data_IF_822291436578
#
_entry.id   IF_822291436578
#
_cell.length_a   1.000
_cell.length_b   1.000
_cell.length_c   1.000
_cell.angle_alpha   90.00
_cell.angle_beta   90.00
_cell.angle_gamma   90.00
#
_symmetry.space_group_name_H-M   'P 1'
#
loop_
_entity.id
_entity.type
_entity.pdbx_description
1 polymer ?
#
# COMPACT_ATOMS: atom_id res chain seq x y z
N UNK A 1 -14.20 6.57 -17.16
CA UNK A 1 -14.63 6.35 -15.85
C UNK A 1 -15.34 5.29 -15.93
N UNK A 2 -16.63 5.28 -16.80
CA UNK A 2 -18.01 4.35 -17.17
C UNK A 2 -17.53 2.91 -17.62
N UNK A 3 -16.00 2.49 -17.93
CA UNK A 3 -15.08 0.77 -17.91
C UNK A 3 -15.22 0.86 -16.57
N UNK A 4 -14.39 1.46 -15.79
CA UNK A 4 -13.74 1.36 -14.62
C UNK A 4 -15.16 0.35 -14.10
N UNK A 5 -16.13 0.97 -14.22
CA UNK A 5 -17.54 1.11 -12.79
C UNK A 5 -18.07 -0.51 -13.83
N UNK A 6 -18.05 -0.48 -15.36
CA UNK A 6 -18.74 -1.43 -15.90
C UNK A 6 -18.09 -3.22 -15.21
N UNK A 7 -16.24 -3.07 -15.23
CA UNK A 7 -15.40 -3.67 -14.71
C UNK A 7 -15.66 -4.01 -13.68
N UNK A 8 -16.03 -3.12 -12.61
CA UNK A 8 -16.55 -3.51 -11.31
C UNK A 8 -17.49 -4.40 -11.23
N UNK A 9 -18.74 -3.80 -11.98
CA UNK A 9 -19.96 -4.44 -10.95
C UNK A 9 -20.06 -5.47 -12.34
N UNK A 10 -18.64 -6.43 -12.93
CA UNK A 10 -18.80 -7.54 -13.62
C UNK A 10 -17.86 -8.58 -12.72
N UNK A 11 -17.14 -7.92 -12.13
CA UNK A 11 -16.76 -8.26 -10.60
C UNK A 11 -17.58 -8.77 -9.43
N UNK A 12 -18.36 -7.89 -9.24
CA UNK A 12 -19.63 -7.95 -8.46
C UNK A 12 -20.35 -9.03 -8.60
N UNK A 13 -21.06 -9.08 -9.85
CA UNK A 13 -21.63 -10.35 -10.32
C UNK A 13 -20.83 -11.72 -10.14
N UNK A 14 -19.88 -11.63 -10.38
CA UNK A 14 -18.82 -13.14 -10.00
C UNK A 14 -18.84 -13.47 -8.49
N UNK A 15 -18.35 -12.33 -7.95
CA UNK A 15 -18.49 -12.47 -6.36
C UNK A 15 -19.55 -12.84 -6.05
N UNK A 16 -21.00 -12.30 -6.20
CA UNK A 16 -22.40 -13.24 -6.09
C UNK A 16 -22.62 -14.45 -6.30
N UNK A 17 -22.01 -15.03 -7.53
CA UNK A 17 -22.20 -16.29 -8.05
C UNK A 17 -21.58 -17.28 -7.13
N UNK A 18 -20.36 -16.77 -7.04
CA UNK A 18 -18.87 -17.64 -6.19
C UNK A 18 -18.45 -16.06 -5.43
N UNK A 19 -18.44 -16.35 -4.05
CA UNK A 19 -17.75 -15.71 -2.60
C UNK A 19 -16.52 -15.70 -2.65
N UNK A 20 -16.24 -16.90 -3.19
CA UNK A 20 -14.41 -17.46 -3.18
C UNK A 20 -13.89 -17.70 -4.20
N UNK A 21 -14.78 -16.87 -4.96
CA UNK A 21 -13.60 -16.47 -6.15
C UNK A 21 -12.71 -15.34 -5.98
N UNK A 22 -11.20 -15.80 -5.82
CA UNK A 22 -10.59 -14.91 -5.03
C UNK A 22 -9.55 -13.84 -6.05
N UNK A 23 -10.19 -14.49 -7.78
CA UNK A 23 -9.70 -13.49 -8.97
C UNK A 23 -10.31 -12.33 -8.72
N UNK A 24 -11.71 -12.59 -8.69
CA UNK A 24 -12.83 -11.47 -8.80
C UNK A 24 -12.42 -10.18 -7.82
N UNK A 25 -11.80 -10.92 -6.62
CA UNK A 25 -11.84 -10.20 -5.30
C UNK A 25 -10.34 -9.53 -5.77
N UNK A 26 -9.36 -10.11 -6.14
CA UNK A 26 -7.95 -9.76 -6.52
C UNK A 26 -8.13 -8.17 -7.83
N UNK A 27 -8.90 -8.75 -9.06
CA UNK A 27 -9.20 -8.16 -9.97
C UNK A 27 -10.35 -6.20 -9.27
N UNK A 28 -10.76 -6.66 -8.93
CA UNK A 28 -11.32 -5.59 -7.91
C UNK A 28 -10.55 -4.89 -7.38
N UNK A 29 -10.07 -5.36 -6.59
CA UNK A 29 -9.29 -4.36 -5.74
C UNK A 29 -7.83 -3.93 -5.81
N UNK A 30 -7.48 -4.25 -7.44
CA UNK A 30 -6.48 -3.36 -8.01
C UNK A 30 -7.46 -2.61 -8.82
N UNK A 31 -8.65 -2.61 -9.69
CA UNK A 31 -9.15 -1.36 -10.26
C UNK A 31 -9.56 -0.60 -9.13
N UNK A 32 -10.19 -0.75 -7.91
CA UNK A 32 -10.68 0.44 -7.15
C UNK A 32 -9.45 1.09 -6.67
N UNK A 33 -8.22 0.44 -6.22
CA UNK A 33 -6.76 0.92 -6.12
C UNK A 33 -6.68 2.45 -7.43
N UNK A 34 -6.77 1.90 -8.56
CA UNK A 34 -6.32 2.44 -9.29
C UNK A 34 -7.62 3.81 -9.67
N UNK A 35 -8.30 3.54 -9.57
CA UNK A 35 -9.75 4.81 -9.21
C UNK A 35 -9.53 5.72 -8.01
N UNK A 36 -8.31 5.08 -7.02
CA UNK A 36 -8.28 5.61 -6.03
C UNK A 36 -9.18 5.42 -4.71
N UNK A 37 -10.18 4.49 -4.92
CA UNK A 37 -11.01 3.89 -4.18
C UNK A 37 -10.23 3.18 -2.62
N UNK A 38 -9.28 3.56 -2.50
CA UNK A 38 -8.59 2.79 -1.14
C UNK A 38 -9.14 1.65 0.03
N UNK A 39 -10.08 2.13 0.43
CA UNK A 39 -10.62 1.54 1.44
C UNK A 39 -11.78 0.56 1.35
N UNK A 40 -12.58 0.26 -0.04
CA UNK A 40 -13.07 -0.95 -0.73
C UNK A 40 -11.96 -1.44 -1.30
N UNK A 41 -10.27 -1.04 -2.12
CA UNK A 41 -9.46 -2.41 -2.17
C UNK A 41 -9.04 -2.75 -1.17
N UNK A 42 -8.71 -2.31 -0.17
CA UNK A 42 -8.12 -2.78 1.27
C UNK A 42 -9.25 -4.60 1.39
N UNK A 43 -10.36 -4.06 1.42
CA UNK A 43 -11.48 -5.20 1.86
C UNK A 43 -11.43 -6.49 0.77
N UNK A 44 -11.55 -5.43 -0.44
CA UNK A 44 -11.72 -6.75 -1.43
C UNK A 44 -10.19 -7.37 -1.56
N UNK A 45 -8.87 -7.22 -1.35
CA UNK A 45 -7.48 -7.98 -1.32
C UNK A 45 -7.32 -8.51 0.06
N UNK A 46 -8.42 -8.25 1.51
CA UNK A 46 -8.38 -9.08 2.79
C UNK A 46 -9.29 -10.32 2.26
N UNK A 47 -10.22 -10.14 1.74
CA UNK A 47 -11.01 -11.46 0.51
C UNK A 47 -9.86 -12.38 0.05
N UNK A 48 -9.36 -12.03 -0.45
CA UNK A 48 -8.76 -12.81 -1.41
C UNK A 48 -7.81 -13.21 -0.11
N UNK A 49 -6.81 -13.02 0.93
CA UNK A 49 -6.02 -13.11 1.88
C UNK A 49 -6.96 -14.71 2.88
N UNK A 50 -8.30 -14.14 2.91
CA UNK A 50 -9.19 -15.49 3.28
C UNK A 50 -9.80 -16.32 2.94
N UNK A 51 -9.82 -15.93 1.70
CA UNK A 51 -10.18 -17.68 1.15
C UNK A 51 -8.97 -18.08 1.14
N UNK A 52 -7.80 -17.91 1.39
CA UNK A 52 -6.80 -19.76 1.72
C UNK A 52 -6.11 -19.54 0.03
N UNK A 53 -6.40 -18.88 -0.15
CA UNK A 53 -5.81 -19.22 -1.79
C UNK A 53 -4.25 -19.33 -1.98
N UNK A 54 -3.64 -19.56 -3.23
CA UNK A 54 -2.14 -19.95 -3.23
C UNK A 54 -1.53 -18.62 -3.04
N UNK A 55 -0.02 -19.19 -2.84
CA UNK A 55 1.02 -17.96 -2.28
C UNK A 55 1.21 -16.91 -3.16
N UNK A 56 0.86 -17.24 -4.52
CA UNK A 56 0.83 -16.12 -5.62
C UNK A 56 0.11 -15.17 -5.42
N UNK A 57 -1.32 -15.87 -4.89
CA UNK A 57 -2.99 -14.90 -5.62
C UNK A 57 -2.20 -14.07 -3.54
N UNK A 58 -1.83 -14.29 -2.50
CA UNK A 58 -1.90 -14.09 -1.02
C UNK A 58 -0.68 -13.01 -1.26
N UNK A 59 0.54 -13.15 -2.25
CA UNK A 59 1.74 -11.98 -2.13
C UNK A 59 1.14 -11.06 -3.17
N UNK A 60 0.15 -10.91 -4.28
CA UNK A 60 -0.75 -10.01 -4.80
C UNK A 60 -1.29 -9.00 -4.29
N UNK A 61 -2.33 -9.80 -3.22
CA UNK A 61 -2.86 -9.25 -2.63
C UNK A 61 -2.56 -8.41 -1.20
N UNK A 62 -1.09 -9.57 -0.64
CA UNK A 62 -0.26 -8.43 0.32
C UNK A 62 0.24 -7.05 -0.25
N UNK A 63 0.71 -7.25 -1.45
CA UNK A 63 1.45 -5.84 -2.10
C UNK A 63 0.62 -5.08 -2.30
N UNK A 64 -0.77 -5.28 -2.83
CA UNK A 64 -1.68 -4.79 -3.15
C UNK A 64 -2.45 -3.57 -2.07
N UNK A 65 -2.52 -4.41 -0.51
CA UNK A 65 -2.92 -3.83 1.01
C UNK A 65 -1.61 -3.18 1.18
N UNK A 66 -0.69 -3.51 1.00
CA UNK A 66 0.47 -2.62 1.40
C UNK A 66 0.47 -1.06 0.58
N UNK A 67 0.23 -0.89 -0.38
CA UNK A 67 0.16 -0.27 -1.61
C UNK A 67 -1.25 1.13 -0.66
N UNK A 68 -2.15 0.66 -0.54
CA UNK A 68 -3.50 1.17 -0.53
C UNK A 68 -3.18 1.75 0.94
N UNK A 69 -2.57 1.46 1.57
CA UNK A 69 -2.30 1.68 3.08
C UNK A 69 -1.11 2.86 3.07
N UNK A 70 -0.29 2.36 2.13
CA UNK A 70 0.44 4.13 2.01
C UNK A 70 -0.19 5.11 1.41
N UNK A 71 -0.95 4.77 0.15
CA UNK A 71 -1.98 5.86 0.08
C UNK A 71 -3.29 6.64 1.30
N UNK A 72 -3.14 5.77 2.17
CA UNK A 72 -4.10 6.43 3.03
C UNK A 72 -2.73 6.99 4.36
N UNK A 73 -1.66 6.97 4.10
CA UNK A 73 -0.52 7.23 4.96
C UNK A 73 -0.41 6.46 6.25
N UNK A 74 -0.65 5.19 6.56
CA UNK A 74 -0.49 4.35 7.12
C UNK A 74 0.42 3.48 7.24
N UNK A 75 1.77 4.34 6.95
CA UNK A 75 2.98 3.97 6.69
C UNK A 75 3.29 2.45 7.38
N UNK A 76 3.08 2.49 8.50
CA UNK A 76 3.89 1.61 9.67
C UNK A 76 3.10 0.02 9.47
N UNK A 77 1.71 -0.01 8.97
CA UNK A 77 0.94 -1.12 8.74
C UNK A 77 1.19 -1.28 7.07
N UNK A 78 1.12 -0.40 6.61
CA UNK A 78 2.04 -0.93 5.68
C UNK A 78 3.53 -1.39 5.44
N UNK A 79 4.37 -1.32 6.23
CA UNK A 79 5.94 -2.25 6.38
C UNK A 79 4.99 -3.55 7.14
N UNK A 80 4.42 -3.53 7.90
CA UNK A 80 4.45 -4.60 8.87
C UNK A 80 3.65 -5.25 7.20
N UNK A 81 3.05 -4.96 6.25
CA UNK A 81 2.21 -6.23 5.38
C UNK A 81 3.09 -6.31 4.29
N UNK A 82 4.08 -5.36 3.78
CA UNK A 82 5.81 -5.64 3.18
C UNK A 82 6.16 -7.22 3.59
N UNK A 83 6.40 -6.71 5.04
CA UNK A 83 7.19 -8.00 6.01
C UNK A 83 6.32 -9.17 5.82
N UNK A 84 5.73 -9.53 5.81
CA UNK A 84 4.04 -10.17 5.68
C UNK A 84 4.23 -11.21 4.46
N UNK A 85 4.44 -9.99 2.81
CA UNK A 85 4.76 -10.56 2.22
C UNK A 85 5.84 -10.99 2.02
N UNK A 86 7.12 -10.81 1.93
CA UNK A 86 8.10 -11.46 2.43
C UNK A 86 8.72 -12.46 3.07
N UNK A 87 7.80 -12.92 3.93
CA UNK A 87 7.84 -14.17 4.81
C UNK A 87 7.29 -15.29 4.04
N UNK A 88 6.23 -14.99 2.91
CA UNK A 88 5.91 -15.98 2.17
C UNK A 88 6.86 -16.18 1.12
N UNK A 89 7.80 -14.82 0.52
CA UNK A 89 8.09 -15.01 -1.00
C UNK A 89 9.48 -14.36 -0.03
N UNK A 90 10.80 -14.47 0.40
CA UNK A 90 11.83 -13.51 0.73
C UNK A 90 12.38 -13.02 -0.69
N UNK A 91 12.05 -13.08 -2.02
CA UNK A 91 12.60 -12.43 -3.38
C UNK A 91 11.86 -12.35 -3.55
N UNK A 92 10.91 -11.80 -3.23
CA UNK A 92 9.74 -10.78 -3.85
C UNK A 92 10.29 -9.42 -4.49
N UNK A 93 10.52 -9.13 -5.25
CA UNK A 93 11.24 -7.73 -5.80
C UNK A 93 10.34 -6.91 -5.38
N UNK A 94 9.03 -6.78 -6.20
CA UNK A 94 8.00 -5.80 -5.73
C UNK A 94 7.91 -5.51 -3.98
N UNK A 95 7.78 -6.59 -3.09
CA UNK A 95 7.93 -6.24 -1.68
C UNK A 95 8.85 -5.48 -0.93
N UNK A 96 10.25 -6.14 -1.96
CA UNK A 96 11.30 -5.59 -1.42
C UNK A 96 11.71 -4.06 -1.80
N UNK A 97 10.99 -3.59 -3.10
CA UNK A 97 10.93 -2.39 -3.30
C UNK A 97 10.10 -1.50 -2.81
N UNK A 98 9.14 -2.18 -2.62
CA UNK A 98 8.46 -1.07 -1.36
C UNK A 98 8.38 -1.02 -0.30
N UNK A 99 8.84 -1.78 0.53
CA UNK A 99 9.68 -1.96 1.72
C UNK A 99 10.91 -0.93 1.69
N UNK A 100 11.46 -1.38 0.95
CA UNK A 100 12.53 -0.39 0.80
C UNK A 100 12.95 1.48 1.16
N UNK A 101 11.70 1.45 -0.24
CA UNK A 101 11.33 2.95 -0.12
C UNK A 101 10.56 3.47 0.85
N UNK A 102 9.87 2.65 1.35
CA UNK A 102 9.25 2.97 2.73
C UNK A 102 9.68 2.90 4.08
N UNK A 103 10.97 2.67 3.75
CA UNK A 103 11.83 2.29 5.32
C UNK A 103 12.74 3.78 4.92
N UNK A 104 12.95 4.09 4.15
CA UNK A 104 13.72 5.40 3.77
C UNK A 104 13.07 6.75 3.46
N UNK A 105 11.76 6.44 3.64
CA UNK A 105 10.27 7.56 3.99
C UNK A 105 10.36 7.68 5.51
N UNK A 106 10.54 6.50 5.75
CA UNK A 106 9.95 6.94 7.37
C UNK A 106 11.28 7.29 8.31
N UNK A 107 12.65 6.75 7.92
CA UNK A 107 14.12 7.07 8.28
C UNK A 107 14.25 9.01 8.31
N UNK A 108 13.82 9.01 7.15
CA UNK A 108 14.07 11.04 7.02
C UNK A 108 13.10 11.19 7.80
N UNK A 109 11.55 11.28 7.75
CA UNK A 109 10.48 12.15 8.64
C UNK A 109 10.99 11.72 9.67
N UNK A 110 11.81 10.69 10.83
CA UNK A 110 12.43 11.06 11.89
C UNK A 110 13.76 11.77 12.24
N UNK A 111 14.43 11.89 10.73
CA UNK A 111 15.57 13.15 10.86
C UNK A 111 14.98 14.10 10.43
N UNK A 112 14.00 14.53 10.52
CA UNK A 112 13.60 16.15 10.32
C UNK A 112 12.39 15.96 10.91
N UNK A 113 11.98 16.38 11.95
CA UNK A 113 10.97 16.94 12.85
C UNK A 113 10.84 18.66 12.26
N UNK A 114 10.28 19.02 11.80
CA UNK A 114 10.42 20.13 11.33
C UNK A 114 9.98 20.89 12.35
N UNK A 115 10.72 21.61 12.96
CA UNK A 115 10.68 22.62 14.37
C UNK A 115 11.28 23.16 14.76
N UNK A 116 12.93 23.80 13.96
CA UNK A 116 14.01 23.88 14.33
C UNK A 116 13.98 25.70 13.45
N UNK A 117 13.77 26.74 13.55
CA UNK A 117 13.62 28.09 13.51
C UNK A 117 15.22 28.18 13.32
N UNK A 118 15.35 28.44 12.22
CA UNK A 118 16.80 29.00 11.81
C UNK A 118 17.05 30.62 12.06
N UNK A 119 16.92 30.84 13.27
CA UNK A 119 17.57 32.46 13.25
C UNK A 119 19.17 32.01 13.20
N UNK A 120 19.17 32.95 12.39
CA UNK A 120 20.65 32.61 12.10
C UNK A 120 21.29 33.81 13.03
N UNK A 121 22.17 33.48 13.57
CA UNK A 121 23.41 34.64 14.54
C UNK A 121 23.79 35.73 13.61
N UNK A 122 23.62 37.01 13.51
CA UNK A 122 23.97 37.91 12.78
C UNK A 122 25.63 38.19 13.37
N UNK A 123 26.09 37.58 12.64
CA UNK A 123 27.85 37.89 12.84
C UNK A 123 28.05 39.59 12.80
N UNK A 124 27.83 40.44 13.37
CA UNK A 124 28.50 41.75 13.87
C UNK A 124 29.77 41.30 14.59
N UNK A 125 31.02 41.82 14.17
CA UNK A 125 32.32 41.31 15.21
C UNK A 125 33.22 42.04 13.97
N UNK A 126 33.34 43.27 13.54
CA UNK A 126 34.52 43.87 12.87
C UNK A 126 34.30 45.50 13.70
N UNK A 127 35.54 45.79 13.90
CA UNK A 127 35.57 47.12 14.55
C UNK A 127 36.25 46.98 16.16
N UNK A 128 37.61 46.72 17.09
CA UNK A 128 38.48 47.74 15.93
C UNK A 128 39.71 47.42 16.55
#
# INVERSE_FOLDING_TARGET
>A
MEKYQEAISAYDQAIQINETFWEAWLLKGILLSQIGNFNPASNSFKKVIKAKTNSTAQLSALNGIGFVLQQLKRDKEALYIYNKALKIKPNDQASLINREQLMRKLVQSKVFPIGLNFRRPILLGSIS
#
